data_IF_771373960004
#
_entry.id   IF_771373960004
#
_cell.length_a   1.000
_cell.length_b   1.000
_cell.length_c   1.000
_cell.angle_alpha   90.00
_cell.angle_beta   90.00
_cell.angle_gamma   90.00
#
_symmetry.space_group_name_H-M   'P 1'
#
loop_
_entity.id
_entity.type
_entity.pdbx_description
1 polymer ?
#
# COMPACT_ATOMS: atom_id res chain seq x y z
N UNK A 1 -3.49 -5.18 -26.21
CA UNK A 1 -4.43 -4.74 -25.80
C UNK A 1 -4.19 -5.09 -24.33
N UNK A 2 -4.12 -4.30 -23.31
CA UNK A 2 -3.86 -4.06 -22.07
C UNK A 2 -5.78 -4.91 -21.44
N UNK A 3 -5.45 -5.71 -20.41
CA UNK A 3 -6.36 -6.57 -19.39
C UNK A 3 -7.25 -5.19 -18.83
N UNK A 4 -8.31 -5.69 -18.51
CA UNK A 4 -9.15 -4.66 -18.29
C UNK A 4 -9.18 -5.12 -16.59
N UNK A 5 -9.19 -4.44 -15.25
CA UNK A 5 -9.38 -4.70 -14.22
C UNK A 5 -11.20 -4.73 -13.90
N UNK A 6 -11.53 -5.21 -13.15
CA UNK A 6 -12.90 -5.48 -12.60
C UNK A 6 -13.10 -3.93 -11.60
N UNK A 7 -13.89 -3.57 -11.54
CA UNK A 7 -14.71 -2.22 -10.60
C UNK A 7 -14.87 -3.01 -9.56
N UNK A 8 -14.37 -1.99 -8.39
CA UNK A 8 -14.79 -2.49 -6.94
C UNK A 8 -15.67 -2.53 -6.63
N UNK A 9 -16.28 -3.48 -5.52
CA UNK A 9 -17.79 -3.51 -5.17
C UNK A 9 -18.70 -2.36 -4.79
N UNK A 10 -19.78 -1.65 -5.83
CA UNK A 10 -20.20 -0.71 -5.54
C UNK A 10 -20.91 -0.80 -4.63
N UNK A 11 -21.44 -1.74 -3.29
CA UNK A 11 -22.60 -2.00 -2.42
C UNK A 11 -21.32 -2.39 -1.17
N UNK A 12 -20.22 -1.55 -0.88
CA UNK A 12 -19.89 -1.47 0.51
C UNK A 12 -20.69 -1.99 1.54
N UNK A 13 -20.37 -2.67 2.50
CA UNK A 13 -21.04 -2.69 3.83
C UNK A 13 -19.91 -2.07 4.70
N UNK A 14 -21.38 -1.10 5.72
CA UNK A 14 -20.79 -0.58 6.65
C UNK A 14 -20.33 -1.80 7.51
N UNK A 15 -19.35 -1.89 8.29
CA UNK A 15 -18.22 -2.49 8.91
C UNK A 15 -19.01 -2.48 10.49
N UNK A 16 -19.02 -3.96 11.26
CA UNK A 16 -19.08 -4.05 12.50
C UNK A 16 -18.28 -3.16 13.33
N UNK A 17 -17.26 -3.55 13.24
CA UNK A 17 -15.93 -2.61 13.41
C UNK A 17 -16.01 -1.19 13.73
N UNK A 18 -15.28 -0.67 14.65
CA UNK A 18 -15.55 0.94 14.32
C UNK A 18 -14.00 1.38 14.95
N UNK A 19 -14.03 1.91 13.68
CA UNK A 19 -12.62 2.37 13.39
C UNK A 19 -12.29 3.48 14.69
N UNK A 20 -11.03 3.84 14.82
CA UNK A 20 -10.50 4.80 16.01
C UNK A 20 -10.33 5.89 15.55
N UNK A 21 -10.41 7.33 15.80
CA UNK A 21 -10.60 8.83 15.83
C UNK A 21 -9.33 8.41 15.17
N UNK A 22 -8.79 9.10 13.96
CA UNK A 22 -7.80 9.59 12.87
C UNK A 22 -7.55 8.35 12.34
N UNK A 23 -8.18 7.22 11.94
CA UNK A 23 -8.53 6.04 11.19
C UNK A 23 -7.65 6.16 9.44
N UNK A 24 -6.32 5.67 9.69
CA UNK A 24 -5.58 6.04 8.46
C UNK A 24 -6.00 4.92 7.35
N UNK A 25 -6.29 5.12 6.22
CA UNK A 25 -6.32 4.10 5.21
C UNK A 25 -4.13 4.47 4.72
N UNK A 26 -3.77 3.12 4.99
CA UNK A 26 -2.22 3.27 4.79
C UNK A 26 -1.69 2.80 3.20
N UNK A 27 -2.95 2.36 2.44
CA UNK A 27 -2.99 1.99 1.07
C UNK A 27 -4.01 2.10 0.22
N UNK A 28 -4.23 3.01 -0.43
CA UNK A 28 -5.12 3.01 -1.47
C UNK A 28 -4.79 4.01 -2.76
N UNK A 29 -6.10 4.03 -3.76
CA UNK A 29 -5.69 4.54 -5.28
C UNK A 29 -6.88 4.96 -5.76
N UNK A 30 -6.15 6.20 -6.40
CA UNK A 30 -7.37 7.08 -7.24
C UNK A 30 -7.10 6.55 -8.86
N UNK A 31 -8.01 5.94 -9.78
CA UNK A 31 -8.13 6.02 -11.00
C UNK A 31 -8.85 6.69 -11.84
N UNK A 32 -8.32 7.87 -12.82
CA UNK A 32 -8.94 8.87 -13.65
C UNK A 32 -9.55 9.86 -13.08
N UNK A 33 -10.82 10.62 -13.28
CA UNK A 33 -10.90 10.36 -14.50
C UNK A 33 -10.02 10.16 -16.04
N UNK A 34 -10.31 9.32 -16.28
CA UNK A 34 -9.18 8.80 -17.70
C UNK A 34 -9.28 10.17 -18.87
N UNK A 35 -10.37 10.89 -19.13
CA UNK A 35 -10.07 12.15 -19.80
C UNK A 35 -9.21 13.44 -19.15
N UNK A 36 -9.50 13.66 -18.13
CA UNK A 36 -8.19 14.28 -17.29
C UNK A 36 -7.13 13.51 -17.06
N UNK A 37 -6.65 12.49 -16.29
CA UNK A 37 -5.41 11.76 -16.17
C UNK A 37 -5.25 10.77 -16.82
N UNK A 38 -4.88 10.98 -18.26
CA UNK A 38 -4.56 9.38 -18.92
C UNK A 38 -4.11 8.89 -18.67
N UNK A 39 -4.09 7.15 -18.85
CA UNK A 39 -3.52 6.37 -18.05
C UNK A 39 -1.91 5.96 -19.42
N UNK A 40 -1.09 5.70 -18.73
CA UNK A 40 -0.19 5.42 -19.57
C UNK A 40 0.02 4.62 -20.99
N UNK A 41 0.90 4.71 -21.85
CA UNK A 41 0.44 4.12 -23.12
C UNK A 41 0.89 2.09 -22.39
N UNK A 42 1.97 2.03 -21.97
CA UNK A 42 3.27 0.98 -21.40
C UNK A 42 2.41 0.50 -20.35
N UNK A 43 1.10 0.78 -20.02
CA UNK A 43 0.46 -0.02 -18.72
C UNK A 43 0.44 -1.67 -18.95
N UNK A 44 0.47 -2.27 -17.75
CA UNK A 44 -0.12 -3.61 -18.04
C UNK A 44 -1.19 -3.90 -18.22
N UNK A 45 -1.97 -3.25 -16.97
CA UNK A 45 -3.30 -3.28 -17.23
C UNK A 45 -4.52 -1.64 -17.14
N UNK A 46 -5.38 -1.83 -17.49
CA UNK A 46 -6.26 -0.33 -17.49
C UNK A 46 -7.43 -0.84 -16.57
N UNK A 47 -7.82 -0.44 -15.46
CA UNK A 47 -8.44 0.08 -14.50
C UNK A 47 -9.91 0.70 -14.65
N UNK A 48 -11.18 0.43 -14.15
CA UNK A 48 -11.87 1.57 -14.20
C UNK A 48 -11.89 2.47 -13.84
N UNK A 49 -12.37 3.75 -14.28
CA UNK A 49 -12.28 5.03 -13.13
C UNK A 49 -13.06 4.86 -11.83
N UNK A 50 -11.83 5.19 -11.02
CA UNK A 50 -12.04 5.07 -9.32
C UNK A 50 -11.52 6.36 -8.53
N UNK A 51 -12.49 7.53 -9.35
CA UNK A 51 -12.17 9.00 -8.72
C UNK A 51 -12.22 9.50 -7.15
N UNK A 52 -11.60 10.53 -6.74
CA UNK A 52 -11.48 10.81 -5.54
C UNK A 52 -13.36 10.70 -4.55
N UNK A 53 -13.57 11.24 -5.42
CA UNK A 53 -15.19 11.08 -5.26
C UNK A 53 -15.58 9.68 -4.33
N UNK A 54 -15.73 8.95 -5.02
CA UNK A 54 -15.94 7.65 -4.73
C UNK A 54 -15.05 6.85 -3.60
N UNK A 55 -13.72 7.24 -3.32
CA UNK A 55 -12.87 6.83 -2.49
C UNK A 55 -13.44 7.84 -1.15
N UNK A 56 -13.82 9.25 -1.31
CA UNK A 56 -14.72 9.51 -0.09
C UNK A 56 -15.49 9.25 0.09
N UNK A 57 -16.94 8.87 -0.28
CA UNK A 57 -17.63 7.61 -0.23
C UNK A 57 -17.69 6.24 0.31
N UNK A 58 -16.98 5.67 0.00
CA UNK A 58 -16.09 4.38 0.83
C UNK A 58 -15.40 4.73 2.27
N UNK A 59 -14.64 6.11 2.00
CA UNK A 59 -14.33 6.26 3.75
C UNK A 59 -15.10 6.30 4.17
N UNK A 60 -16.46 7.20 4.08
CA UNK A 60 -17.84 7.99 4.72
C UNK A 60 -18.26 6.64 5.07
N UNK A 61 -18.18 5.68 4.59
CA UNK A 61 -19.31 4.14 5.07
C UNK A 61 -18.03 3.58 5.96
N UNK A 62 -16.59 3.58 5.90
CA UNK A 62 -15.54 2.41 6.81
C UNK A 62 -15.68 3.18 7.85
N UNK A 63 -15.72 4.67 8.09
CA UNK A 63 -15.47 5.19 9.20
C UNK A 63 -13.69 5.91 9.29
N UNK A 64 -13.00 6.06 7.98
CA UNK A 64 -11.70 6.48 7.93
C UNK A 64 -11.69 7.97 7.69
N UNK A 65 -10.42 8.78 7.93
CA UNK A 65 -10.79 9.94 7.67
C UNK A 65 -9.17 10.72 7.63
N UNK A 66 -8.31 9.57 7.20
CA UNK A 66 -6.99 9.79 6.27
C UNK A 66 -6.95 8.74 5.67
N UNK A 67 -5.31 9.03 4.62
CA UNK A 67 -5.45 8.40 3.75
C UNK A 67 -4.26 8.24 3.09
N UNK A 68 -3.31 7.70 2.57
CA UNK A 68 -1.98 7.58 2.26
C UNK A 68 -2.60 6.88 0.66
N UNK A 69 -2.68 8.05 -0.04
CA UNK A 69 -2.82 7.30 -1.95
C UNK A 69 -1.21 6.90 -2.48
N UNK A 70 -1.47 5.63 -2.53
CA UNK A 70 -0.26 5.09 -3.86
C UNK A 70 -0.59 5.17 -5.36
N UNK A 71 0.20 6.06 -5.77
CA UNK A 71 0.26 5.99 -7.63
C UNK A 71 0.58 4.68 -8.24
N UNK A 72 -0.66 4.15 -9.02
CA UNK A 72 -0.87 2.93 -9.41
C UNK A 72 0.18 3.08 -10.95
N UNK A 73 0.68 1.94 -11.33
CA UNK A 73 1.88 1.67 -11.98
C UNK A 73 1.03 2.12 -13.83
N UNK A 74 -0.78 2.33 -13.61
CA UNK A 74 -1.17 2.55 -14.71
C UNK A 74 -1.13 3.40 -15.22
N UNK A 75 -1.05 4.74 -14.65
CA UNK A 75 -0.27 6.12 -14.54
C UNK A 75 0.86 5.88 -14.85
N UNK A 76 1.54 5.30 -14.86
CA UNK A 76 3.13 5.71 -14.99
C UNK A 76 3.90 6.36 -14.43
N UNK A 77 4.70 7.72 -14.44
CA UNK A 77 5.21 8.72 -13.48
C UNK A 77 4.69 9.69 -13.05
N UNK A 78 2.66 9.59 -14.17
CA UNK A 78 2.57 11.04 -13.78
C UNK A 78 1.48 10.54 -12.83
N UNK A 79 1.83 11.73 -11.64
CA UNK A 79 1.32 11.91 -10.22
C UNK A 79 0.32 12.45 -9.71
N UNK A 80 -0.50 13.20 -11.08
CA UNK A 80 -1.15 14.52 -10.94
C UNK A 80 -2.72 13.80 -10.12
N UNK A 81 -3.47 12.62 -10.44
CA UNK A 81 -4.19 12.02 -9.88
C UNK A 81 -4.28 12.17 -8.07
N UNK A 82 -3.17 11.61 -7.51
CA UNK A 82 -3.06 11.94 -6.47
C UNK A 82 -2.30 13.12 -5.53
N UNK A 83 -1.67 13.49 -6.33
CA UNK A 83 -1.25 15.46 -5.78
C UNK A 83 -3.15 16.25 -6.11
N UNK A 84 -3.64 16.14 -6.69
CA UNK A 84 -4.85 16.89 -6.95
C UNK A 84 -5.83 16.16 -5.50
N UNK A 85 -6.00 15.25 -5.40
CA UNK A 85 -6.65 14.72 -4.12
C UNK A 85 -5.73 14.83 -3.01
N UNK A 86 -4.73 15.18 -2.92
CA UNK A 86 -4.03 15.43 -1.27
C UNK A 86 -4.18 17.09 -1.57
N UNK A 87 -4.00 17.60 -2.33
CA UNK A 87 -4.35 19.13 -1.87
C UNK A 87 -5.86 19.16 -1.61
N UNK A 88 -6.75 18.48 -2.34
CA UNK A 88 -8.16 18.74 -1.75
C UNK A 88 -9.11 18.43 -0.51
N UNK A 89 -7.91 17.56 -0.04
CA UNK A 89 -7.77 16.65 1.31
C UNK A 89 -7.98 17.11 2.85
N UNK A 90 -7.30 18.67 2.66
CA UNK A 90 -7.40 19.26 3.74
C UNK A 90 -6.34 19.29 4.76
N UNK A 91 -4.99 18.56 4.18
CA UNK A 91 -4.05 17.95 5.05
C UNK A 91 -4.60 16.54 5.19
N UNK A 92 -5.52 15.97 5.34
CA UNK A 92 -5.96 14.67 5.41
C UNK A 92 -5.20 13.26 4.76
N UNK A 93 -5.01 14.07 3.65
CA UNK A 93 -4.26 12.88 3.22
C UNK A 93 -2.25 12.74 2.53
N UNK A 94 -1.70 11.85 2.38
CA UNK A 94 -0.51 11.93 2.01
C UNK A 94 -0.29 11.20 0.86
N UNK A 95 1.09 11.21 -0.08
CA UNK A 95 1.26 10.27 -1.25
C UNK A 95 2.76 9.66 -1.52
N UNK A 96 2.24 8.54 -2.23
CA UNK A 96 3.71 7.47 -2.76
C UNK A 96 3.39 8.03 -3.83
N UNK A 97 4.79 8.18 -4.29
CA UNK A 97 4.44 8.28 -5.90
C UNK A 97 5.46 7.49 -6.69
N UNK A 98 5.47 7.28 -7.94
CA UNK A 98 6.02 6.90 -9.34
C UNK A 98 6.67 7.63 -9.59
N UNK A 99 8.29 7.85 -9.67
CA UNK A 99 9.11 8.20 -9.76
C UNK A 99 10.35 7.98 -10.67
N UNK A 100 11.15 8.09 -11.76
CA UNK A 100 12.06 7.59 -12.87
C UNK A 100 13.22 8.38 -12.71
N UNK A 101 14.10 8.04 -13.75
CA UNK A 101 15.49 8.94 -12.94
C UNK A 101 15.37 10.58 -13.75
N UNK A 102 14.23 10.66 -14.41
CA UNK A 102 14.10 11.97 -14.72
C UNK A 102 13.29 12.59 -14.06
N UNK A 103 13.47 12.47 -12.58
CA UNK A 103 13.30 13.05 -11.56
C UNK A 103 14.50 13.73 -10.37
N UNK A 104 14.52 14.96 -11.37
CA UNK A 104 15.71 15.17 -10.22
C UNK A 104 15.59 16.05 -9.12
N UNK A 105 16.82 16.23 -8.23
CA UNK A 105 16.38 16.64 -6.52
C UNK A 105 15.27 18.05 -6.41
N UNK A 106 14.95 19.32 -7.70
CA UNK A 106 13.74 20.32 -7.52
C UNK A 106 12.33 19.40 -7.81
N UNK A 107 12.44 18.28 -8.70
CA UNK A 107 11.00 17.53 -8.76
C UNK A 107 10.86 16.78 -7.94
N UNK A 108 11.49 16.35 -6.92
CA UNK A 108 11.06 15.99 -5.56
C UNK A 108 11.04 16.61 -4.50
N UNK A 109 12.06 17.96 -4.32
CA UNK A 109 11.37 18.78 -3.41
C UNK A 109 9.75 19.16 -3.39
N UNK A 110 9.43 18.98 -4.75
CA UNK A 110 8.22 19.56 -5.48
C UNK A 110 7.62 18.97 -4.75
N UNK A 111 7.36 17.61 -4.78
CA UNK A 111 6.09 16.50 -5.17
C UNK A 111 6.38 16.30 -3.35
N UNK A 112 7.86 16.76 -2.59
CA UNK A 112 7.48 16.81 -1.04
C UNK A 112 6.58 17.64 -0.31
N UNK A 113 6.73 19.10 -1.23
CA UNK A 113 5.68 20.25 -0.73
C UNK A 113 4.38 20.07 -0.76
N UNK A 114 4.09 19.14 -2.09
CA UNK A 114 2.64 18.26 -2.37
C UNK A 114 1.88 17.25 -1.45
N UNK A 115 2.88 17.10 -0.36
CA UNK A 115 2.13 16.04 0.55
C UNK A 115 2.83 14.93 0.26
N UNK A 116 3.86 14.24 -0.63
CA UNK A 116 4.70 12.72 -1.36
C UNK A 116 5.50 12.64 -0.06
N UNK A 117 5.68 11.38 0.33
CA UNK A 117 6.46 10.53 1.15
C UNK A 117 7.14 9.79 1.01
N UNK A 118 7.21 9.02 0.01
CA UNK A 118 7.88 8.32 -0.24
C UNK A 118 7.76 7.68 -1.70
N UNK A 119 8.25 6.83 -2.45
CA UNK A 119 8.37 6.44 -4.12
C UNK A 119 7.52 4.79 -3.90
N UNK A 120 7.46 4.25 -4.79
CA UNK A 120 7.08 2.71 -5.23
C UNK A 120 7.86 2.04 -6.34
N UNK A 121 8.29 0.90 -5.78
CA UNK A 121 8.89 0.18 -7.00
C UNK A 121 8.41 -0.96 -7.07
N UNK A 122 7.78 -1.49 -8.02
CA UNK A 122 7.55 -3.17 -8.52
C UNK A 122 8.15 -4.40 -8.83
N UNK A 123 8.44 -4.97 -8.13
CA UNK A 123 9.29 -6.26 -8.64
C UNK A 123 8.40 -7.61 -8.96
N UNK A 124 7.08 -7.12 -8.97
CA UNK A 124 6.26 -8.70 -8.93
C UNK A 124 6.19 -8.76 -10.75
N UNK A 125 6.78 -9.77 -11.84
CA UNK A 125 6.26 -9.76 -12.45
C UNK A 125 4.99 -9.84 -13.50
N UNK A 126 4.20 -9.39 -13.18
CA UNK A 126 2.87 -8.65 -14.28
C UNK A 126 3.01 -7.21 -14.12
N UNK A 127 3.74 -6.84 -13.84
CA UNK A 127 3.90 -5.45 -13.21
C UNK A 127 5.27 -5.02 -13.77
N UNK A 128 5.93 -5.86 -14.43
CA UNK A 128 7.24 -5.20 -15.58
C UNK A 128 8.51 -6.01 -14.44
N UNK A 129 8.44 -6.74 -13.75
CA UNK A 129 9.22 -7.38 -12.76
C UNK A 129 10.29 -6.20 -12.39
N UNK A 130 11.62 -7.10 -11.88
CA UNK A 130 12.52 -6.27 -11.38
C UNK A 130 13.02 -4.73 -11.87
N UNK A 131 13.16 -3.97 -11.37
CA UNK A 131 13.36 -2.71 -12.05
C UNK A 131 14.83 -2.65 -12.15
N UNK A 132 15.19 -1.52 -13.19
CA UNK A 132 16.57 -1.03 -13.12
C UNK A 132 16.86 -1.23 -11.81
N UNK A 133 18.28 -1.82 -12.06
CA UNK A 133 18.66 -1.37 -10.60
C UNK A 133 19.88 -0.60 -10.33
N UNK A 134 20.37 0.51 -11.25
CA UNK A 134 21.10 1.48 -11.25
C UNK A 134 20.06 2.79 -11.16
N UNK A 135 19.35 2.55 -11.73
CA UNK A 135 17.94 3.59 -11.82
C UNK A 135 17.21 3.48 -10.07
N UNK A 136 17.20 2.59 -9.83
CA UNK A 136 16.66 2.31 -8.57
C UNK A 136 17.65 2.83 -7.16
N UNK A 137 19.11 2.40 -7.19
CA UNK A 137 20.17 3.25 -6.11
C UNK A 137 19.85 4.90 -6.42
N UNK A 138 20.27 5.35 -7.90
CA UNK A 138 19.86 6.78 -8.13
C UNK A 138 18.78 7.19 -7.53
N UNK A 139 17.81 6.63 -7.29
CA UNK A 139 16.43 7.28 -6.81
C UNK A 139 16.41 7.46 -5.21
N UNK A 140 17.03 6.26 -4.75
CA UNK A 140 16.91 5.75 -3.31
C UNK A 140 18.19 6.73 -3.16
N UNK A 141 19.29 7.07 -3.14
CA UNK A 141 20.07 8.55 -3.00
C UNK A 141 19.25 9.81 -2.93
N UNK A 142 19.04 9.66 -3.91
CA UNK A 142 18.09 11.44 -4.26
C UNK A 142 17.10 11.59 -3.05
N UNK A 143 16.19 10.38 -2.60
CA UNK A 143 14.96 10.81 -2.03
C UNK A 143 15.62 10.44 -0.34
N UNK A 144 16.59 10.20 0.20
CA UNK A 144 17.44 9.99 1.19
C UNK A 144 17.20 11.76 1.92
N UNK A 145 17.93 12.77 1.15
CA UNK A 145 17.22 13.52 1.96
C UNK A 145 16.44 14.48 2.37
N UNK A 146 15.08 14.22 1.86
CA UNK A 146 13.57 14.26 2.25
C UNK A 146 12.94 13.18 2.79
N UNK A 147 13.98 12.53 3.56
CA UNK A 147 13.40 11.70 4.85
C UNK A 147 11.72 10.95 4.08
N UNK A 148 12.17 10.47 2.49
CA UNK A 148 10.83 9.46 1.92
C UNK A 148 11.64 8.04 2.60
N UNK A 149 10.42 7.38 2.20
CA UNK A 149 10.09 5.69 2.19
C UNK A 149 10.18 4.92 0.67
N UNK A 150 10.97 4.01 0.72
CA UNK A 150 10.49 3.43 -0.92
C UNK A 150 9.36 2.14 -0.34
N UNK A 151 8.57 2.19 -1.17
CA UNK A 151 7.24 0.58 -1.05
C UNK A 151 8.39 0.11 -1.99
N UNK A 152 8.11 -1.35 -1.76
CA UNK A 152 8.22 -2.34 -2.73
C UNK A 152 7.44 -3.47 -2.37
N UNK A 153 6.70 -3.57 -3.70
CA UNK A 153 5.74 -4.62 -4.01
C UNK A 153 6.53 -5.93 -4.91
N UNK A 154 6.63 -7.17 -3.55
CA UNK A 154 7.08 -8.36 -4.35
C UNK A 154 5.70 -9.52 -4.49
N UNK A 155 6.55 -10.34 -5.17
CA UNK A 155 5.63 -11.64 -4.82
C UNK A 155 6.62 -12.39 -3.80
N UNK A 156 6.16 -13.19 -3.21
CA UNK A 156 6.53 -14.38 -1.91
C UNK A 156 8.24 -14.50 -2.60
N UNK A 157 8.57 -15.09 -3.49
CA UNK A 157 9.77 -15.30 -4.08
C UNK A 157 10.83 -14.17 -4.10
N UNK A 158 10.09 -13.02 -4.21
CA UNK A 158 11.17 -12.10 -4.01
C UNK A 158 11.86 -11.30 -2.81
N UNK A 159 11.37 -12.03 -1.74
CA UNK A 159 11.74 -11.69 -0.30
C UNK A 159 13.00 -12.86 -0.05
N UNK A 160 13.22 -13.86 -0.69
CA UNK A 160 14.16 -14.70 -0.47
C UNK A 160 15.18 -14.26 -1.90
N UNK A 161 15.27 -13.50 -3.02
CA UNK A 161 15.93 -13.51 -4.20
C UNK A 161 16.58 -12.20 -3.77
N UNK A 162 15.75 -10.88 -2.76
CA UNK A 162 16.13 -9.88 -2.70
C UNK A 162 16.88 -9.18 -1.26
N UNK A 163 16.67 -10.28 -0.58
CA UNK A 163 17.05 -10.45 0.77
C UNK A 163 18.78 -9.39 0.72
N UNK A 164 19.65 -9.41 0.17
CA UNK A 164 20.77 -8.95 0.76
C UNK A 164 20.16 -7.17 -0.06
N UNK A 165 19.29 -6.87 -0.88
CA UNK A 165 18.84 -5.46 -1.27
C UNK A 165 18.16 -5.01 -0.04
N UNK A 166 17.69 -5.69 0.62
CA UNK A 166 16.80 -4.98 1.80
C UNK A 166 17.99 -4.73 3.22
N UNK A 167 18.30 -5.55 2.93
CA UNK A 167 19.66 -5.68 4.01
C UNK A 167 20.45 -4.07 4.24
N UNK A 168 20.52 -3.90 2.66
CA UNK A 168 21.81 -2.43 2.07
C UNK A 168 20.82 -1.03 2.66
N UNK A 169 19.66 -1.28 2.64
CA UNK A 169 18.90 0.11 2.53
C UNK A 169 19.15 0.99 3.03
N UNK A 170 19.76 2.07 3.05
CA UNK A 170 19.91 3.21 4.28
C UNK A 170 19.06 3.93 4.26
N UNK A 171 17.73 3.50 3.77
CA UNK A 171 16.56 4.63 4.15
C UNK A 171 14.80 3.69 4.94
N UNK A 172 13.96 4.05 5.33
CA UNK A 172 13.19 3.15 5.86
C UNK A 172 12.39 2.38 4.40
N UNK A 173 11.77 1.50 4.60
CA UNK A 173 11.19 0.34 3.33
C UNK A 173 10.54 0.07 3.84
N UNK A 174 8.96 -0.26 3.08
CA UNK A 174 7.44 -0.87 3.49
C UNK A 174 7.40 -1.89 2.43
N UNK A 175 7.17 -3.32 2.86
CA UNK A 175 7.00 -4.32 1.97
C UNK A 175 5.41 -4.48 2.45
N UNK A 176 4.79 -3.99 0.42
CA UNK A 176 3.50 -4.03 0.68
C UNK A 176 2.70 -5.70 0.61
N UNK A 177 1.46 -5.58 1.02
CA UNK A 177 0.36 -6.94 1.02
C UNK A 177 0.97 -8.13 1.48
N UNK A 178 2.12 -7.92 2.58
CA UNK A 178 1.76 -8.90 3.45
C UNK A 178 3.42 -10.02 2.98
N UNK A 179 3.82 -8.77 2.04
CA UNK A 179 4.97 -9.48 0.83
C UNK A 179 4.05 -10.67 -0.07
N UNK A 180 3.05 -10.69 -0.22
CA UNK A 180 1.92 -11.52 -1.44
C UNK A 180 2.32 -13.35 -0.48
N UNK A 181 2.90 -13.53 0.32
CA UNK A 181 3.09 -14.75 0.82
C UNK A 181 1.64 -15.10 0.96
N UNK A 182 1.84 -16.43 0.28
CA UNK A 182 0.29 -17.59 0.03
C UNK A 182 0.52 -18.13 1.23
N UNK A 183 -1.38 -17.89 1.71
CA UNK A 183 -1.92 -18.86 2.94
C UNK A 183 -2.03 -20.36 2.66
N UNK A 184 -2.00 -20.57 1.73
CA UNK A 184 -1.64 -22.25 1.44
C UNK A 184 -0.43 -23.25 1.74
N UNK A 185 0.52 -23.09 2.27
CA UNK A 185 1.79 -22.89 2.36
C UNK A 185 2.51 -23.00 3.81
N UNK A 186 1.31 -22.60 4.55
CA UNK A 186 1.63 -21.88 5.70
C UNK A 186 2.13 -20.80 6.58
N UNK A 187 2.33 -21.25 7.89
CA UNK A 187 3.22 -19.83 8.35
C UNK A 187 4.51 -20.66 8.08
N UNK A 188 4.90 -21.66 8.20
CA UNK A 188 6.43 -22.09 8.19
C UNK A 188 7.33 -21.74 6.87
N UNK A 189 6.41 -21.80 5.99
CA UNK A 189 6.66 -21.59 4.63
C UNK A 189 8.02 -20.24 4.90
N UNK A 190 9.21 -20.79 4.02
CA UNK A 190 10.61 -20.09 4.11
C UNK A 190 10.66 -18.14 3.81
N UNK A 191 9.27 -18.16 2.67
CA UNK A 191 9.41 -16.25 2.79
C UNK A 191 8.57 -15.69 3.24
N UNK A 192 7.76 -16.44 4.27
CA UNK A 192 7.36 -15.79 5.33
C UNK A 192 8.45 -15.79 6.70
N UNK A 193 9.09 -16.75 6.88
CA UNK A 193 9.78 -16.83 8.25
C UNK A 193 11.02 -15.54 7.75
N UNK A 194 11.52 -15.14 6.45
CA UNK A 194 12.25 -14.27 6.04
C UNK A 194 11.58 -12.88 5.97
N UNK A 195 10.11 -12.55 5.75
CA UNK A 195 9.12 -11.60 6.25
C UNK A 195 9.01 -11.11 7.41
N UNK A 196 8.80 -12.68 8.62
CA UNK A 196 9.38 -12.07 10.35
C UNK A 196 10.83 -11.59 10.34
N UNK A 197 11.76 -11.90 9.99
CA UNK A 197 13.40 -11.25 10.04
C UNK A 197 13.25 -9.91 9.44
N UNK A 198 12.76 -9.52 8.72
CA UNK A 198 12.77 -8.35 8.30
C UNK A 198 11.47 -7.27 9.36
N UNK A 199 10.33 -8.04 9.44
CA UNK A 199 9.54 -6.82 10.35
C UNK A 199 10.79 -6.67 11.98
N UNK A 200 11.50 -7.51 12.40
CA UNK A 200 12.28 -7.26 13.24
C UNK A 200 13.17 -6.06 13.48
N UNK A 201 13.55 -5.70 12.32
CA UNK A 201 14.56 -4.14 11.96
C UNK A 201 13.72 -3.00 11.97
N UNK A 202 14.43 -2.07 12.16
CA UNK A 202 14.30 -0.77 12.56
C UNK A 202 13.42 -0.06 11.28
N UNK A 203 14.19 -0.23 10.33
CA UNK A 203 13.98 0.52 9.16
C UNK A 203 12.90 -0.27 8.47
N UNK A 204 12.16 -1.27 8.70
CA UNK A 204 11.34 -2.36 7.64
C UNK A 204 10.04 -2.25 8.67
N UNK A 205 8.98 -1.37 7.45
CA UNK A 205 7.66 -1.56 7.47
C UNK A 205 7.13 -2.88 6.80
N UNK A 206 5.84 -3.00 7.15
CA UNK A 206 4.96 -3.94 6.60
C UNK A 206 3.61 -3.53 6.66
N UNK A 207 2.82 -3.21 5.82
CA UNK A 207 1.16 -3.27 5.07
C UNK A 207 0.86 -4.66 5.41
N UNK A 208 -0.05 -4.80 6.43
CA UNK A 208 -0.85 -6.17 7.15
C UNK A 208 -2.17 -5.72 5.99
N UNK A 209 -2.26 -5.40 4.92
CA UNK A 209 -3.43 -5.46 4.19
C UNK A 209 -3.28 -6.35 2.86
N UNK A 210 -4.35 -6.14 1.89
CA UNK A 210 -3.91 -7.12 0.87
C UNK A 210 -4.33 -9.11 1.40
N UNK A 211 -5.65 -9.14 2.63
CA UNK A 211 -5.66 -10.62 2.96
C UNK A 211 -6.45 -11.07 1.42
N UNK A 212 -6.79 -10.68 0.92
CA UNK A 212 -7.98 -11.05 -0.46
C UNK A 212 -6.66 -11.34 -1.55
N UNK A 213 -5.52 -11.08 -1.50
CA UNK A 213 -4.56 -11.20 -2.05
C UNK A 213 -3.69 -12.69 -2.18
N UNK A 214 -3.85 -12.46 -0.78
CA UNK A 214 -2.58 -13.48 0.09
C UNK A 214 -3.62 -15.13 0.20
N UNK A 215 -4.88 -15.00 0.36
CA UNK A 215 -6.37 -15.69 0.99
C UNK A 215 -5.84 -16.90 -0.15
N UNK A 216 -5.97 -18.20 0.01
CA UNK A 216 -6.41 -19.10 -0.82
C UNK A 216 -7.47 -19.68 -0.48
N UNK A 217 -8.28 -19.57 0.60
CA UNK A 217 -9.84 -19.88 0.47
C UNK A 217 -10.92 -19.15 0.40
N UNK A 218 -10.60 -17.94 -0.27
CA UNK A 218 -11.88 -16.36 -0.45
C UNK A 218 -12.41 -16.30 0.54
N UNK A 219 -13.48 -15.37 0.15
CA UNK A 219 -13.92 -14.82 1.30
C UNK A 219 -14.42 -15.65 2.16
N UNK A 220 -14.59 -15.15 3.72
CA UNK A 220 -14.33 -13.92 4.11
C UNK A 220 -12.62 -13.56 4.37
N UNK A 221 -11.50 -14.27 3.84
CA UNK A 221 -10.30 -14.22 3.60
C UNK A 221 -9.60 -14.54 5.28
N UNK A 222 -10.37 -15.47 6.16
CA UNK A 222 -9.86 -15.73 7.54
C UNK A 222 -8.87 -16.66 7.21
N UNK A 223 -8.36 -17.04 6.55
CA UNK A 223 -6.59 -17.85 6.52
C UNK A 223 -5.84 -16.96 6.39
N UNK A 224 -6.11 -15.57 6.39
CA UNK A 224 -4.77 -14.61 5.99
C UNK A 224 -4.60 -13.86 7.91
N UNK A 225 -5.42 -14.06 8.16
CA UNK A 225 -5.32 -13.47 9.81
C UNK A 225 -3.95 -14.06 10.50
N UNK A 226 -3.77 -15.54 10.37
CA UNK A 226 -2.62 -16.12 11.11
C UNK A 226 -1.11 -14.67 11.13
N UNK A 227 -1.64 -14.70 9.57
CA UNK A 227 -0.17 -14.30 9.17
C UNK A 227 0.14 -12.50 9.23
N UNK A 228 -1.08 -11.71 9.20
CA UNK A 228 -1.12 -10.15 10.36
C UNK A 228 -1.16 -10.27 11.34
N UNK A 229 -1.67 -11.35 11.69
CA UNK A 229 -1.32 -11.32 13.69
C UNK A 229 0.17 -11.29 14.14
N UNK A 230 0.37 -12.32 13.38
CA UNK A 230 2.28 -12.91 13.42
C UNK A 230 2.70 -11.58 13.18
N UNK A 231 3.04 -10.48 12.15
CA UNK A 231 3.22 -10.13 11.82
C UNK A 231 3.40 -8.38 13.03
N UNK A 232 2.16 -7.88 13.24
CA UNK A 232 1.74 -7.13 14.01
C UNK A 232 2.25 -7.34 15.55
N UNK A 233 2.22 -8.38 16.23
CA UNK A 233 3.06 -9.06 17.14
C UNK A 233 4.99 -9.39 17.20
N UNK A 234 5.09 -9.13 15.56
CA UNK A 234 6.14 -9.19 15.63
C UNK A 234 6.82 -7.26 15.92
N UNK A 235 6.09 -6.70 15.11
CA UNK A 235 6.38 -5.30 14.67
C UNK A 235 5.63 -4.33 15.11
N UNK A 236 5.09 -3.93 16.35
CA UNK A 236 3.77 -3.20 16.46
C UNK A 236 3.58 -1.68 16.10
N UNK A 237 5.28 -1.72 15.97
CA UNK A 237 4.91 0.10 15.85
C UNK A 237 5.53 0.19 14.49
N UNK A 238 5.49 -0.85 13.33
CA UNK A 238 5.93 -0.45 12.18
C UNK A 238 4.77 -1.38 11.18
N UNK A 239 4.11 -1.90 11.44
CA UNK A 239 2.98 -2.15 10.75
C UNK A 239 1.66 -1.25 10.32
N UNK A 240 1.41 -1.41 8.93
CA UNK A 240 0.45 -0.33 8.66
C UNK A 240 -0.74 -1.29 7.82
N UNK A 241 -2.30 -0.32 8.05
CA UNK A 241 -3.33 -1.45 7.62
C UNK A 241 -3.80 -0.30 6.55
N UNK A 242 -4.35 -0.82 5.18
CA UNK A 242 -5.28 -0.11 4.24
C UNK A 242 -6.25 -0.89 3.43
N UNK A 243 -7.02 -0.29 2.69
CA UNK A 243 -7.86 -1.34 2.22
C UNK A 243 -7.61 -1.82 0.81
N UNK A 244 -6.48 -1.05 -0.10
CA UNK A 244 -5.65 -1.52 -1.63
C UNK A 244 -7.33 -1.08 -2.46
N UNK A 245 -8.25 -0.49 -1.63
CA UNK A 245 -9.17 0.35 -2.82
C UNK A 245 -8.55 0.86 -4.30
N UNK A 246 -9.38 0.69 -5.45
CA UNK A 246 -9.92 -0.06 -5.64
C UNK A 246 -9.69 -1.35 -5.78
N UNK A 247 -8.91 -2.33 -5.31
CA UNK A 247 -8.15 -3.91 -5.52
C UNK A 247 -8.10 -4.15 -6.91
N UNK A 248 -7.03 -3.39 -7.81
CA UNK A 248 -6.79 -3.52 -9.09
C UNK A 248 -5.88 -5.24 -9.03
N UNK A 249 -6.23 -5.56 -10.37
CA UNK A 249 -6.31 -6.76 -10.97
C UNK A 249 -6.43 -7.92 -9.88
N UNK A 250 -7.19 -7.77 -9.24
CA UNK A 250 -8.43 -8.94 -8.67
C UNK A 250 -9.02 -9.77 -9.56
N UNK A 251 -8.89 -10.98 -9.50
CA UNK A 251 -9.61 -11.71 -10.48
C UNK A 251 -10.33 -12.89 -10.51
N UNK A 252 -10.46 -12.91 -8.83
CA UNK A 252 -11.75 -14.02 -8.63
C UNK A 252 -12.81 -13.73 -7.64
N UNK A 253 -12.52 -13.06 -6.46
CA UNK A 253 -13.31 -12.16 -5.71
C UNK A 253 -12.82 -11.06 -5.13
N UNK A 254 -13.83 -10.40 -5.82
CA UNK A 254 -13.59 -8.71 -5.43
C UNK A 254 -14.17 -8.44 -4.33
N UNK A 255 -13.01 -7.85 -3.04
CA UNK A 255 -13.52 -7.90 -1.87
C UNK A 255 -14.94 -6.91 -1.33
N UNK A 256 -15.05 -6.80 -0.29
CA UNK A 256 -15.71 -5.54 -0.15
C UNK A 256 -14.96 -5.32 1.06
N UNK A 257 -14.82 -3.76 1.08
CA UNK A 257 -14.07 -2.98 1.74
C UNK A 257 -14.92 -3.39 3.68
N UNK A 258 -15.78 -2.90 3.99
CA UNK A 258 -16.46 -3.22 4.81
C UNK A 258 -16.41 -4.55 5.54
N UNK A 259 -15.92 -5.68 4.90
CA UNK A 259 -15.71 -6.95 5.79
C UNK A 259 -14.16 -7.35 5.82
N UNK A 260 -13.28 -6.49 4.84
CA UNK A 260 -12.02 -6.20 5.17
C UNK A 260 -11.72 -5.55 6.32
N UNK A 261 -12.21 -4.29 6.82
CA UNK A 261 -12.67 -3.14 8.30
C UNK A 261 -12.88 -4.43 9.55
N UNK A 262 -13.56 -5.38 9.29
CA UNK A 262 -14.11 -6.16 10.32
C UNK A 262 -13.18 -7.41 10.25
N UNK A 263 -11.71 -7.46 9.71
CA UNK A 263 -10.90 -8.39 10.07
C UNK A 263 -10.09 -7.62 10.78
N UNK A 264 -10.28 -6.56 11.35
CA UNK A 264 -8.77 -5.79 11.93
C UNK A 264 -9.16 -6.22 13.68
N UNK A 265 -9.83 -6.48 14.00
CA UNK A 265 -9.83 -7.09 15.41
C UNK A 265 -9.49 -8.39 15.46
N UNK A 266 -9.83 -8.89 14.44
CA UNK A 266 -9.27 -10.68 14.78
C UNK A 266 -7.45 -10.53 14.25
N UNK A 267 -7.03 -9.64 13.73
CA UNK A 267 -5.71 -9.37 13.50
C UNK A 267 -4.87 -8.85 14.77
N UNK A 268 -5.55 -7.36 15.26
CA UNK A 268 -5.19 -6.38 16.30
C UNK A 268 -6.20 -7.04 17.03
N UNK A 269 -6.17 -8.07 18.37
CA UNK A 269 -6.64 -8.31 19.14
C UNK A 269 -6.69 -7.02 20.55
N UNK A 270 -6.15 -6.40 20.46
CA UNK A 270 -6.55 -5.22 21.46
C UNK A 270 -6.87 -3.25 21.42
N UNK A 271 -7.11 -2.95 21.61
CA UNK A 271 -7.16 -1.77 21.64
C UNK A 271 -6.19 -1.09 21.16
N UNK A 272 -4.79 -1.28 22.04
CA UNK A 272 -4.16 -0.69 21.60
C UNK A 272 -3.10 -0.96 20.25
N UNK A 273 -3.51 -2.30 19.93
CA UNK A 273 -2.85 -2.65 18.30
C UNK A 273 -3.45 -2.13 17.82
N UNK A 274 -4.53 -1.82 17.76
CA UNK A 274 -5.54 -1.41 16.82
C UNK A 274 -5.39 0.12 16.68
N UNK A 275 -4.74 0.91 17.58
CA UNK A 275 -4.55 2.36 17.84
C UNK A 275 -3.15 2.53 17.11
N UNK A 276 -2.47 1.85 17.16
CA UNK A 276 -1.13 1.68 16.35
C UNK A 276 -0.97 1.43 15.07
N UNK A 277 -1.91 0.51 14.60
CA UNK A 277 -2.12 -0.42 13.29
C UNK A 277 -2.80 0.53 12.42
N UNK A 278 -3.50 1.78 12.96
CA UNK A 278 -4.62 2.28 12.52
C UNK A 278 -4.34 4.13 12.30
N UNK A 279 -3.66 4.79 13.37
CA UNK A 279 -3.45 6.09 13.95
C UNK A 279 -2.10 5.72 13.65
N UNK A 280 -1.00 5.45 14.79
CA UNK A 280 0.13 6.57 15.42
C UNK A 280 1.57 5.90 14.61
N UNK A 281 0.99 4.36 13.99
CA UNK A 281 2.17 4.28 12.88
C UNK A 281 2.29 5.03 11.81
N UNK A 282 1.07 5.03 10.75
CA UNK A 282 0.50 6.08 9.73
C UNK A 282 1.01 7.49 9.93
N UNK A 283 0.77 7.83 11.41
CA UNK A 283 1.03 9.38 12.23
C UNK A 283 2.62 9.48 11.64
N UNK A 284 3.19 8.78 12.20
CA UNK A 284 4.89 8.61 12.23
C UNK A 284 5.27 8.83 11.06
N UNK A 285 5.15 7.88 10.58
CA UNK A 285 5.96 7.13 9.14
C UNK A 285 5.55 8.38 7.97
N UNK A 286 4.30 8.74 7.88
CA UNK A 286 3.65 9.67 6.52
C UNK A 286 3.61 11.81 7.15
N UNK A 287 3.78 11.89 8.96
CA UNK A 287 3.52 13.29 9.13
C UNK A 287 2.86 13.68 9.16
N UNK A 288 1.22 13.18 9.31
CA UNK A 288 0.13 13.40 9.55
C UNK A 288 0.29 14.35 10.91
N UNK A 289 -0.52 15.81 10.91
CA UNK A 289 -0.83 16.51 12.03
C UNK A 289 -2.00 15.77 12.67
N UNK A 290 -1.73 16.20 14.25
CA UNK A 290 -2.86 15.95 15.49
C UNK A 290 -4.12 16.25 15.10
#
# INVERSE_FOLDING_TARGET
MTKPCRAPDPNTLTPKFKLPKNATDAHCHIFGPADQYPFAADRTYTPPDAGLDKFKHLQSILGLTRAVLVNASCHGVNNDPIIDAIAQSGGAYRGVANIDKSFDEKAIEKLNEQGIRGCRFNFVKHLGGVPDMDEFHLIINRIKGFKWHVVMHFDAIDLVTHEKLLDGLPIPYIIDHMGRVPTKDGLDQQPFKILLEFAKRDNCWIKVCGAERISSNGPPFTDAIPFAKALIQTAPDRVLWGTDWPHPNIKEHMPNDGNLVDLIPLMAETPALQQKLLVDNAHRLYGFSN
#
